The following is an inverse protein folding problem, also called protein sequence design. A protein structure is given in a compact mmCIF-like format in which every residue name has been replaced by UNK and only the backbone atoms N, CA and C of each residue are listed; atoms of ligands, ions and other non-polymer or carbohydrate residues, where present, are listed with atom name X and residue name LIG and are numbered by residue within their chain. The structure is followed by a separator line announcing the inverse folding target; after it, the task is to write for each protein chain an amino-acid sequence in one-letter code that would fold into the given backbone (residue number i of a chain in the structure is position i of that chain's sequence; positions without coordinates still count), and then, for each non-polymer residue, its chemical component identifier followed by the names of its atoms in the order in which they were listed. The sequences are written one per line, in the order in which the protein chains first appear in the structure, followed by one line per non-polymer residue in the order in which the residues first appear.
data_IF_739492980303
#
_entry.id   IF_739492980303
#
_cell.length_a   1.000
_cell.length_b   1.000
_cell.length_c   1.000
_cell.angle_alpha   90.00
_cell.angle_beta   90.00
_cell.angle_gamma   90.00
#
_symmetry.space_group_name_H-M   'P 1'
#
loop_
_entity.id
_entity.type
_entity.pdbx_description
1 polymer ?
#
# COMPACT_ATOMS: atom_id res chain seq x y z
N UNK A 1 -28.61 6.34 -50.30
CA UNK A 1 -29.46 6.09 -49.61
C UNK A 1 -29.62 4.97 -49.00
N UNK A 2 -29.08 3.61 -49.36
CA UNK A 2 -28.81 2.59 -49.06
C UNK A 2 -28.06 2.14 -47.92
N UNK A 3 -26.71 3.02 -47.64
CA UNK A 3 -26.18 3.16 -46.46
C UNK A 3 -26.38 3.78 -46.00
N UNK A 4 -27.44 4.89 -45.50
CA UNK A 4 -28.09 5.45 -44.39
C UNK A 4 -29.09 5.13 -43.41
N UNK A 5 -29.84 3.69 -44.27
CA UNK A 5 -30.66 2.65 -43.45
C UNK A 5 -29.85 1.64 -42.72
N UNK A 6 -28.84 0.99 -42.98
CA UNK A 6 -27.91 -0.13 -42.30
C UNK A 6 -27.33 0.50 -40.79
N UNK A 7 -27.13 1.82 -40.33
CA UNK A 7 -27.04 2.52 -39.16
C UNK A 7 -27.59 2.52 -38.47
N UNK A 8 -29.10 2.66 -38.37
CA UNK A 8 -30.48 2.79 -37.69
C UNK A 8 -30.62 1.47 -36.80
N UNK A 9 -30.88 0.24 -37.40
CA UNK A 9 -31.11 -0.84 -37.09
C UNK A 9 -29.79 -1.62 -36.23
N UNK A 10 -27.89 -0.89 -36.38
CA UNK A 10 -27.32 -1.10 -35.15
C UNK A 10 -28.14 -0.66 -33.90
N UNK A 11 -28.80 1.05 -33.76
CA UNK A 11 -28.28 1.00 -32.14
C UNK A 11 -29.62 0.68 -31.57
N UNK A 12 -30.67 0.13 -32.03
CA UNK A 12 -31.91 -0.74 -31.53
C UNK A 12 -31.03 -1.99 -30.71
N UNK A 13 -30.37 -2.34 -31.39
CA UNK A 13 -30.15 -4.14 -31.01
C UNK A 13 -28.76 -3.65 -29.76
N UNK A 14 -28.36 -2.31 -29.82
CA UNK A 14 -27.53 -2.33 -28.44
C UNK A 14 -28.11 -1.38 -27.27
N UNK A 15 -29.72 -1.39 -27.27
CA UNK A 15 -30.26 -0.83 -26.44
C UNK A 15 -31.16 -1.68 -26.08
N UNK A 16 -31.24 -3.09 -26.50
CA UNK A 16 -32.00 -4.18 -26.30
C UNK A 16 -30.95 -4.84 -25.20
N UNK A 17 -29.61 -5.16 -25.53
CA UNK A 17 -28.46 -5.64 -25.09
C UNK A 17 -28.47 -4.85 -23.34
N UNK A 18 -28.27 -3.30 -23.59
CA UNK A 18 -27.98 -2.95 -22.10
C UNK A 18 -29.04 -3.08 -21.24
N UNK A 19 -30.66 -3.38 -21.84
CA UNK A 19 -31.69 -3.16 -21.22
C UNK A 19 -30.92 -4.92 -20.32
N UNK A 20 -31.21 -5.97 -21.08
CA UNK A 20 -30.80 -7.00 -20.49
C UNK A 20 -29.83 -7.24 -19.30
N UNK A 21 -28.63 -6.44 -19.09
CA UNK A 21 -27.54 -6.28 -18.70
C UNK A 21 -28.44 -5.77 -17.34
N UNK A 22 -29.04 -4.54 -17.20
CA UNK A 22 -29.28 -3.75 -16.62
C UNK A 22 -30.65 -4.67 -15.75
N UNK A 23 -31.19 -5.94 -15.82
CA UNK A 23 -32.00 -6.68 -15.22
C UNK A 23 -31.28 -7.98 -14.84
N UNK A 24 -30.19 -8.04 -15.35
CA UNK A 24 -29.26 -8.87 -14.59
C UNK A 24 -28.75 -8.23 -13.16
N UNK A 25 -28.31 -6.96 -13.38
CA UNK A 25 -27.53 -6.44 -12.12
C UNK A 25 -28.41 -6.56 -11.47
N UNK A 26 -29.95 -6.49 -11.45
CA UNK A 26 -31.11 -6.46 -10.08
C UNK A 26 -31.40 -7.65 -9.62
N UNK A 27 -31.40 -8.61 -10.46
CA UNK A 27 -31.34 -9.94 -9.56
C UNK A 27 -30.58 -10.97 -8.45
N UNK A 28 -29.49 -9.70 -8.59
CA UNK A 28 -28.17 -10.71 -7.51
C UNK A 28 -29.03 -9.75 -5.88
N UNK A 29 -29.66 -10.47 -5.28
CA UNK A 29 -29.96 -10.70 -4.67
C UNK A 29 -28.87 -10.83 -3.00
N UNK A 30 -29.07 -9.15 -2.59
CA UNK A 30 -28.53 -9.25 -1.35
C UNK A 30 -28.68 -9.40 -0.81
N UNK A 31 -27.57 -10.44 0.44
CA UNK A 31 -27.71 -11.28 1.47
C UNK A 31 -27.86 -10.65 2.47
N UNK A 32 -29.16 -10.72 3.49
CA UNK A 32 -29.14 -9.77 4.53
C UNK A 32 -28.47 -10.39 5.66
N UNK A 33 -27.87 -8.79 5.84
CA UNK A 33 -26.87 -9.32 6.95
C UNK A 33 -27.12 -9.45 8.29
N UNK A 34 -26.58 -10.86 8.90
CA UNK A 34 -27.57 -11.31 10.37
C UNK A 34 -25.95 -10.13 11.21
N UNK A 35 -27.27 -10.20 12.21
CA UNK A 35 -26.60 -9.48 13.00
C UNK A 35 -25.06 -10.00 14.19
N UNK A 36 -25.03 -11.07 13.33
CA UNK A 36 -23.31 -11.33 14.00
C UNK A 36 -22.53 -10.57 13.31
N UNK A 37 -22.55 -10.37 12.20
CA UNK A 37 -21.65 -9.55 11.21
C UNK A 37 -20.98 -8.00 12.12
N UNK A 38 -22.05 -7.43 12.32
CA UNK A 38 -21.83 -5.81 13.46
C UNK A 38 -20.86 -6.21 14.28
N UNK A 39 -20.31 -7.49 15.24
CA UNK A 39 -19.73 -7.53 16.02
C UNK A 39 -18.19 -7.10 16.14
N UNK A 40 -18.02 -7.83 14.41
CA UNK A 40 -16.45 -8.05 13.78
C UNK A 40 -15.76 -6.47 13.33
N UNK A 41 -16.55 -5.20 12.96
CA UNK A 41 -16.49 -4.18 13.10
C UNK A 41 -15.80 -3.15 13.94
N UNK A 42 -15.92 -3.94 15.41
CA UNK A 42 -15.58 -3.40 16.52
C UNK A 42 -14.14 -3.06 16.92
N UNK A 43 -13.25 -3.25 15.81
CA UNK A 43 -11.61 -3.34 15.81
C UNK A 43 -10.74 -3.78 16.96
N UNK A 44 -11.32 -5.14 17.82
CA UNK A 44 -10.49 -5.36 18.82
C UNK A 44 -9.76 -6.83 18.35
N UNK A 45 -8.42 -6.44 17.74
CA UNK A 45 -7.86 -7.51 16.84
C UNK A 45 -6.49 -7.37 18.53
N UNK A 46 -6.51 -8.60 19.47
CA UNK A 46 -5.86 -8.99 20.23
C UNK A 46 -4.26 -9.91 19.42
N UNK A 47 -3.17 -8.85 19.33
CA UNK A 47 -2.37 -9.58 18.33
C UNK A 47 -1.23 -10.40 19.19
N UNK A 48 -1.60 -12.20 19.72
CA UNK A 48 -0.99 -12.65 20.49
C UNK A 48 0.46 -12.55 19.11
N UNK A 49 1.51 -12.42 19.67
CA UNK A 49 3.09 -12.30 19.23
C UNK A 49 3.36 -13.79 19.69
N UNK A 50 3.76 -14.72 18.50
CA UNK A 50 4.91 -15.77 18.47
C UNK A 50 5.44 -15.36 18.24
N UNK A 51 7.09 -15.23 18.45
CA UNK A 51 8.29 -15.68 18.33
C UNK A 51 8.29 -16.71 18.26
N UNK A 52 8.81 -17.34 17.08
CA UNK A 52 9.19 -18.89 16.84
C UNK A 52 10.64 -18.38 15.88
N UNK A 53 11.67 -17.72 17.29
CA UNK A 53 13.00 -18.48 16.84
C UNK A 53 13.37 -19.64 17.02
N UNK A 54 14.03 -20.52 16.50
CA UNK A 54 14.72 -21.69 16.15
C UNK A 54 14.87 -22.52 14.99
N UNK A 55 15.92 -23.18 14.97
CA UNK A 55 16.60 -23.75 13.86
C UNK A 55 15.54 -25.55 13.04
N UNK A 56 15.93 -25.42 12.01
CA UNK A 56 14.93 -26.76 11.35
C UNK A 56 16.26 -27.89 11.69
N UNK A 57 16.13 -28.72 12.44
CA UNK A 57 17.04 -29.93 12.37
C UNK A 57 15.70 -30.82 11.95
N UNK A 58 16.19 -31.56 10.44
CA UNK A 58 15.82 -32.41 9.74
C UNK A 58 16.28 -33.63 10.38
N UNK A 59 15.35 -34.90 11.24
CA UNK A 59 15.50 -35.66 11.24
C UNK A 59 14.62 -36.60 11.44
N UNK A 60 14.82 -38.55 10.69
CA UNK A 60 14.19 -39.56 10.52
C UNK A 60 12.72 -39.65 11.02
N UNK A 61 11.37 -39.34 11.51
CA UNK A 61 10.21 -39.73 12.38
C UNK A 61 10.04 -41.46 12.43
N UNK A 62 10.29 -41.60 13.80
CA UNK A 62 10.35 -42.91 14.30
C UNK A 62 8.76 -43.03 14.89
N UNK A 63 7.60 -43.51 14.36
CA UNK A 63 6.08 -43.29 15.44
C UNK A 63 5.85 -44.66 15.86
N UNK A 64 6.77 -44.69 17.16
CA UNK A 64 5.93 -45.66 18.12
C UNK A 64 6.62 -45.48 19.46
N UNK A 65 5.91 -44.78 20.17
CA UNK A 65 5.63 -44.76 21.60
C UNK A 65 4.64 -43.76 22.22
N UNK A 66 3.38 -44.46 22.49
CA UNK A 66 2.42 -43.30 23.29
C UNK A 66 2.35 -43.72 25.05
N UNK A 67 2.77 -42.61 25.47
CA UNK A 67 2.60 -42.57 26.56
C UNK A 67 2.05 -41.15 27.52
N UNK A 68 1.09 -40.81 28.08
CA UNK A 68 0.35 -39.97 28.83
C UNK A 68 1.63 -39.14 30.05
N UNK A 69 0.90 -37.47 30.25
CA UNK A 69 1.36 -37.14 31.63
C UNK A 69 2.61 -36.25 31.19
N UNK A 70 2.40 -34.58 30.81
CA UNK A 70 2.64 -33.84 32.32
C UNK A 70 2.65 -32.90 31.63
N UNK A 71 1.49 -32.31 32.30
CA UNK A 71 0.51 -30.78 32.39
C UNK A 71 2.08 -30.26 33.29
N UNK A 72 1.82 -28.30 32.90
CA UNK A 72 2.26 -27.63 34.01
C UNK A 72 3.55 -26.83 33.95
N UNK A 73 3.88 -25.46 33.91
CA UNK A 73 4.57 -24.75 34.31
C UNK A 73 5.98 -24.22 33.04
N UNK A 74 5.32 -23.21 32.46
CA UNK A 74 6.95 -22.13 31.65
C UNK A 74 5.72 -21.33 31.29
N UNK A 75 5.16 -20.50 31.57
CA UNK A 75 4.55 -19.43 31.03
C UNK A 75 3.73 -17.92 32.22
N UNK A 76 5.24 -17.12 32.07
CA UNK A 76 5.12 -16.00 33.05
C UNK A 76 6.13 -15.18 33.13
N UNK A 77 6.19 -14.03 32.14
CA UNK A 77 7.12 -13.10 31.65
C UNK A 77 6.59 -12.04 30.78
N UNK A 78 6.58 -11.00 30.72
CA UNK A 78 6.44 -9.91 29.56
C UNK A 78 5.18 -9.58 29.12
N UNK A 79 4.39 -8.95 29.06
CA UNK A 79 3.45 -8.34 28.52
C UNK A 79 3.74 -6.85 29.01
N UNK A 80 4.50 -5.76 27.73
CA UNK A 80 4.60 -4.38 28.54
C UNK A 80 3.93 -3.27 28.05
N UNK A 81 2.57 -3.64 28.33
CA UNK A 81 1.11 -2.44 28.08
C UNK A 81 0.71 -2.71 29.06
N UNK A 82 0.99 -2.36 30.43
CA UNK A 82 0.65 -1.74 31.83
C UNK A 82 0.13 -0.14 31.58
N UNK A 83 -1.03 0.18 30.92
CA UNK A 83 -1.93 1.19 30.74
C UNK A 83 -2.18 1.80 32.12
N UNK A 84 -1.17 2.24 32.67
CA UNK A 84 -1.48 3.05 34.43
C UNK A 84 -3.18 3.46 34.68
N UNK A 85 -3.68 2.76 35.27
CA UNK A 85 -4.77 3.33 36.32
C UNK A 85 -4.25 3.70 37.16
N UNK A 86 -4.35 5.08 37.49
CA UNK A 86 -3.69 5.91 38.64
C UNK A 86 -4.39 5.35 39.65
N UNK A 87 -4.33 4.82 40.71
CA UNK A 87 -4.31 4.63 42.20
C UNK A 87 -3.72 4.85 42.78
N UNK A 88 -3.33 6.58 43.20
CA UNK A 88 -2.87 7.13 44.54
C UNK A 88 -3.65 6.42 45.69
N UNK A 89 -3.24 5.58 46.49
CA UNK A 89 -3.19 5.65 48.19
C UNK A 89 -2.74 4.30 48.20
N UNK A 90 -1.45 4.58 48.85
CA UNK A 90 -0.79 3.66 49.79
C UNK A 90 0.73 4.20 50.28
N UNK A 91 0.62 5.55 51.18
CA UNK A 91 1.76 5.70 51.85
C UNK A 91 2.21 4.29 52.65
N UNK A 92 3.01 3.08 52.15
CA UNK A 92 3.62 2.34 52.93
C UNK A 92 4.61 2.62 53.53
N UNK A 93 5.07 2.53 55.11
CA UNK A 93 5.92 2.59 55.96
C UNK A 93 7.05 2.18 55.77
N UNK A 94 8.25 2.78 55.35
CA UNK A 94 9.42 1.92 55.46
C UNK A 94 10.19 1.65 56.79
N UNK A 95 9.45 0.09 56.85
CA UNK A 95 10.06 -0.32 57.67
C UNK A 95 11.33 -1.34 58.15
N UNK A 96 11.98 -1.06 57.18
CA UNK A 96 13.50 -1.91 56.95
C UNK A 96 14.63 -1.02 56.71
N UNK A 97 15.78 -1.13 57.58
CA UNK A 97 17.21 -0.52 57.14
C UNK A 97 17.47 -1.23 56.10
N UNK A 98 17.01 -2.60 55.89
CA UNK A 98 17.48 -3.31 54.35
C UNK A 98 17.47 -2.62 53.05
N UNK A 99 15.99 -1.91 53.06
CA UNK A 99 15.23 -1.07 51.74
C UNK A 99 16.38 0.53 51.81
N UNK A 100 16.62 0.99 52.77
CA UNK A 100 17.71 2.00 52.98
C UNK A 100 19.17 1.50 52.40
N UNK A 101 18.92 0.40 52.69
CA UNK A 101 20.79 0.18 52.04
C UNK A 101 20.59 0.21 50.67
N UNK A 102 19.61 -0.66 49.89
CA UNK A 102 19.53 -1.18 48.33
C UNK A 102 19.07 0.50 47.55
N UNK A 103 18.11 1.21 48.40
CA UNK A 103 18.46 2.75 47.53
C UNK A 103 19.63 3.66 47.59
N UNK A 104 20.24 3.34 48.27
CA UNK A 104 21.59 4.10 48.78
C UNK A 104 22.43 3.16 47.34
N UNK A 105 22.73 2.02 47.39
CA UNK A 105 23.37 1.45 46.41
C UNK A 105 22.85 1.76 45.03
N UNK A 106 21.81 1.58 44.79
CA UNK A 106 21.52 2.10 43.08
C UNK A 106 21.26 3.68 43.01
N UNK A 107 21.82 4.82 44.02
CA UNK A 107 21.71 6.02 43.57
C UNK A 107 23.57 6.51 43.09
N UNK A 108 24.62 5.15 43.58
CA UNK A 108 25.43 5.21 43.41
C UNK A 108 26.11 4.31 42.27
N UNK A 109 25.12 3.65 41.42
CA UNK A 109 25.51 3.15 40.15
C UNK A 109 25.10 4.22 38.71
N UNK A 110 23.79 5.19 39.47
CA UNK A 110 23.00 6.06 38.88
C UNK A 110 24.00 7.52 38.47
N UNK A 111 24.89 7.80 39.00
CA UNK A 111 26.50 8.70 38.60
C UNK A 111 27.46 8.16 38.05
N UNK A 112 27.37 6.97 37.29
CA UNK A 112 28.67 6.70 36.36
C UNK A 112 28.07 6.96 34.68
N UNK A 113 26.69 7.28 34.58
CA UNK A 113 26.08 7.52 33.41
C UNK A 113 26.60 9.11 32.91
N UNK A 114 26.44 9.79 33.83
CA UNK A 114 26.79 11.08 33.44
C UNK A 114 28.03 11.99 32.80
N UNK A 115 28.85 10.69 32.73
CA UNK A 115 29.88 11.24 31.60
C UNK A 115 30.33 10.52 30.11
N UNK A 116 29.34 10.27 29.73
CA UNK A 116 28.96 9.57 28.10
C UNK A 116 28.54 10.07 27.33
N UNK A 117 28.24 11.35 27.39
CA UNK A 117 27.81 11.78 26.12
C UNK A 117 28.76 12.70 25.01
N UNK A 118 30.20 12.63 24.95
CA UNK A 118 30.48 13.42 24.21
C UNK A 118 30.88 12.16 22.75
N UNK A 119 31.16 10.85 22.85
CA UNK A 119 31.70 9.79 21.65
C UNK A 119 30.22 9.99 20.69
N UNK A 120 28.90 10.11 21.07
CA UNK A 120 28.10 9.57 20.59
C UNK A 120 27.50 10.69 19.65
N UNK A 121 28.03 11.66 20.43
CA UNK A 121 27.63 13.38 19.73
C UNK A 121 28.45 13.60 18.48
N UNK A 122 30.04 12.99 18.78
CA UNK A 122 30.73 13.18 17.88
C UNK A 122 30.91 12.02 16.53
N UNK A 123 30.12 10.77 16.85
CA UNK A 123 29.40 10.21 15.84
C UNK A 123 28.25 10.47 15.09
N UNK A 124 27.16 10.76 15.75
CA UNK A 124 26.12 12.00 14.90
C UNK A 124 26.72 12.76 14.01
N UNK A 125 27.84 13.73 14.33
CA UNK A 125 28.45 14.87 13.40
C UNK A 125 28.81 14.53 12.33
N UNK A 126 29.31 12.99 12.18
CA UNK A 126 30.37 11.94 11.07
C UNK A 126 29.14 11.77 10.00
N UNK A 127 27.54 11.88 10.16
CA UNK A 127 26.74 10.81 9.61
C UNK A 127 25.82 11.96 8.90
N UNK A 128 26.22 13.71 8.95
CA UNK A 128 25.59 14.46 8.60
C UNK A 128 26.20 14.75 7.37
N UNK A 129 27.45 14.24 7.01
CA UNK A 129 27.83 14.59 5.71
C UNK A 129 26.67 14.76 4.63
N UNK A 130 26.06 15.93 4.12
CA UNK A 130 25.45 15.74 2.75
C UNK A 130 25.56 15.12 1.80
N UNK A 131 25.20 14.02 1.09
CA UNK A 131 24.72 13.70 0.01
C UNK A 131 25.71 14.54 -1.00
N UNK A 132 26.30 14.57 -1.65
CA UNK A 132 26.81 15.11 -2.70
C UNK A 132 26.05 15.08 -4.03
N UNK A 133 25.79 16.16 -4.37
CA UNK A 133 24.40 16.58 -5.28
C UNK A 133 24.41 15.48 -6.49
N UNK A 134 25.90 15.26 -7.00
CA UNK A 134 26.05 13.87 -7.73
C UNK A 134 25.69 12.56 -7.37
N UNK A 135 25.51 11.85 -6.27
CA UNK A 135 24.95 10.77 -5.50
C UNK A 135 23.05 11.16 -5.86
N UNK A 136 23.16 12.32 -5.13
CA UNK A 136 21.48 12.01 -5.39
C UNK A 136 20.70 12.50 -7.17
N UNK A 137 21.84 12.40 -8.12
CA UNK A 137 21.44 12.78 -9.22
C UNK A 137 21.24 10.96 -9.64
N UNK A 138 22.41 10.56 -9.64
CA UNK A 138 22.89 9.08 -9.76
C UNK A 138 21.55 8.41 -9.35
N UNK A 139 21.03 8.44 -7.91
CA UNK A 139 20.14 7.87 -7.10
C UNK A 139 19.01 7.94 -8.21
N UNK A 140 18.71 9.10 -8.76
CA UNK A 140 16.83 9.84 -8.85
C UNK A 140 17.22 9.07 -10.69
N UNK A 141 18.27 8.95 -11.46
CA UNK A 141 18.42 8.26 -12.75
C UNK A 141 18.08 6.46 -12.52
N UNK A 142 18.73 5.72 -11.33
CA UNK A 142 18.54 4.90 -10.84
C UNK A 142 17.06 4.30 -10.56
N UNK A 143 16.68 5.50 -10.05
CA UNK A 143 14.66 5.09 -9.20
C UNK A 143 14.36 5.13 -10.62
N UNK A 144 14.68 5.89 -11.63
CA UNK A 144 13.55 5.45 -13.15
C UNK A 144 13.46 4.38 -13.91
N UNK A 145 15.12 3.90 -13.97
CA UNK A 145 14.79 2.37 -14.71
C UNK A 145 14.46 0.87 -13.48
N UNK A 146 13.49 1.47 -12.36
CA UNK A 146 13.88 0.18 -11.17
C UNK A 146 12.06 0.11 -11.71
N UNK A 147 11.07 0.31 -12.41
CA UNK A 147 9.88 -0.63 -12.32
C UNK A 147 9.64 -1.39 -12.76
N UNK A 148 9.17 -2.47 -12.50
CA UNK A 148 8.92 -4.06 -12.78
C UNK A 148 10.21 -4.76 -12.34
N UNK A 149 11.37 -3.85 -11.97
CA UNK A 149 12.39 -4.91 -11.24
C UNK A 149 12.43 -4.27 -9.74
N UNK A 150 11.35 -4.24 -9.18
CA UNK A 150 11.24 -3.48 -7.78
C UNK A 150 11.35 -5.23 -6.73
N UNK A 151 10.67 -5.89 -7.56
CA UNK A 151 11.34 -7.28 -6.91
C UNK A 151 12.95 -7.92 -7.17
N UNK A 152 13.46 -7.34 -7.80
CA UNK A 152 14.71 -7.72 -7.86
C UNK A 152 15.54 -6.76 -6.65
N UNK A 153 15.29 -5.92 -6.27
CA UNK A 153 15.77 -4.84 -5.25
C UNK A 153 15.59 -5.95 -3.88
N UNK A 154 16.57 -5.75 -2.86
CA UNK A 154 16.38 -6.51 -1.73
C UNK A 154 15.02 -5.90 -1.17
N UNK A 155 14.79 -4.76 -1.12
CA UNK A 155 13.90 -3.92 -0.44
C UNK A 155 12.50 -4.47 -0.61
N UNK A 156 12.21 -4.73 -2.00
CA UNK A 156 11.12 -4.80 -2.71
C UNK A 156 11.12 -6.41 -2.58
N UNK A 157 11.74 -7.45 -2.99
CA UNK A 157 11.96 -9.05 -2.25
C UNK A 157 11.30 -8.61 -0.79
N UNK A 158 11.89 -8.03 0.37
CA UNK A 158 11.20 -8.06 1.55
C UNK A 158 9.79 -8.27 1.66
N UNK A 159 9.76 -6.57 0.90
CA UNK A 159 8.48 -6.39 0.65
C UNK A 159 7.30 -7.34 0.50
N UNK A 160 7.79 -7.66 -0.76
CA UNK A 160 6.38 -8.81 -1.15
C UNK A 160 6.29 -10.56 -0.77
N UNK A 161 7.75 -10.79 -0.22
CA UNK A 161 7.60 -11.98 1.09
C UNK A 161 6.94 -11.18 2.26
N UNK A 162 7.02 -10.31 2.84
CA UNK A 162 5.93 -10.17 4.35
C UNK A 162 4.81 -9.82 3.72
N UNK A 163 4.34 -9.12 2.37
CA UNK A 163 2.72 -9.04 2.12
C UNK A 163 2.46 -10.75 2.08
N UNK A 164 3.23 -11.66 1.80
CA UNK A 164 2.29 -12.87 1.27
C UNK A 164 2.43 -13.61 2.50
N UNK A 165 3.45 -13.59 3.35
CA UNK A 165 3.04 -14.32 5.08
C UNK A 165 2.02 -13.20 5.54
N UNK A 166 1.70 -11.86 5.80
CA UNK A 166 0.64 -11.09 6.31
C UNK A 166 -0.60 -12.43 5.27
N UNK A 167 -1.26 -12.58 4.17
CA UNK A 167 -1.88 -13.01 3.66
C UNK A 167 -1.91 -14.59 3.50
N UNK A 168 -1.65 -15.24 3.97
CA UNK A 168 -1.40 -16.64 4.49
C UNK A 168 -1.30 -16.83 6.09
N UNK A 169 -1.12 -16.32 6.83
CA UNK A 169 -1.25 -15.79 7.96
C UNK A 169 -2.67 -15.22 8.13
N UNK A 170 -3.43 -14.70 7.78
CA UNK A 170 -4.56 -14.53 7.75
C UNK A 170 -5.53 -15.12 7.41
N UNK A 171 -5.45 -16.38 6.59
CA UNK A 171 -5.86 -17.26 5.85
C UNK A 171 -5.76 -18.52 7.60
N UNK A 172 -4.59 -18.78 7.75
CA UNK A 172 -4.41 -19.82 8.63
C UNK A 172 -5.38 -19.32 9.50
N UNK A 173 -5.11 -18.27 10.40
CA UNK A 173 -5.88 -18.03 11.72
C UNK A 173 -6.97 -18.06 11.56
N UNK A 174 -7.54 -17.38 10.16
CA UNK A 174 -9.11 -18.05 10.03
C UNK A 174 -9.78 -19.21 10.06
N UNK A 175 -8.72 -19.82 9.21
CA UNK A 175 -9.12 -21.97 9.74
C UNK A 175 -9.36 -22.32 10.65
N UNK A 176 -8.10 -22.37 11.60
CA UNK A 176 -7.93 -22.15 12.62
C UNK A 176 -8.66 -21.91 13.59
N UNK A 177 -9.75 -20.54 13.48
CA UNK A 177 -10.94 -20.12 14.30
C UNK A 177 -12.36 -20.66 13.56
N UNK A 178 -12.38 -21.35 12.53
CA UNK A 178 -13.64 -21.86 11.88
C UNK A 178 -13.18 -23.46 12.74
N UNK A 179 -12.07 -24.25 12.77
CA UNK A 179 -12.15 -25.68 13.11
C UNK A 179 -12.46 -25.29 14.38
N UNK A 180 -12.34 -24.60 15.03
CA UNK A 180 -12.40 -24.29 16.75
C UNK A 180 -13.71 -24.54 17.12
N UNK A 181 -14.34 -23.51 15.97
CA UNK A 181 -16.07 -23.58 15.99
C UNK A 181 -16.86 -24.76 15.17
N UNK A 182 -16.08 -25.62 14.75
CA UNK A 182 -16.75 -26.63 13.78
C UNK A 182 -17.59 -26.07 12.59
N UNK A 183 -17.06 -25.22 12.20
CA UNK A 183 -17.72 -24.78 10.54
C UNK A 183 -16.51 -24.62 9.76
N UNK A 184 -17.06 -24.89 8.70
CA UNK A 184 -16.45 -24.68 7.14
C UNK A 184 -17.06 -23.86 6.29
N UNK A 185 -16.25 -22.71 6.23
CA UNK A 185 -16.99 -21.58 5.00
C UNK A 185 -15.54 -20.74 4.29
N UNK A 186 -15.54 -21.00 2.80
CA UNK A 186 -14.36 -20.85 2.45
C UNK A 186 -14.68 -19.34 1.76
N UNK A 187 -15.96 -18.64 1.60
CA UNK A 187 -15.99 -17.47 1.75
C UNK A 187 -15.52 -16.49 2.55
N UNK A 188 -15.66 -16.68 4.15
CA UNK A 188 -14.93 -16.31 5.20
C UNK A 188 -13.88 -15.80 5.53
N UNK A 189 -12.76 -17.23 4.46
CA UNK A 189 -11.56 -17.34 4.47
C UNK A 189 -11.20 -16.44 3.37
N UNK A 190 -11.84 -16.12 2.46
CA UNK A 190 -11.32 -15.35 1.68
C UNK A 190 -11.65 -14.20 1.33
N UNK A 191 -12.43 -13.95 2.54
CA UNK A 191 -13.12 -12.21 2.73
C UNK A 191 -11.96 -11.74 4.00
N UNK A 192 -11.49 -12.83 4.52
CA UNK A 192 -10.31 -12.24 5.59
C UNK A 192 -9.00 -12.15 4.72
N UNK A 193 -8.86 -12.95 3.69
CA UNK A 193 -7.22 -13.12 2.98
C UNK A 193 -7.63 -11.43 2.39
N UNK A 194 -8.84 -11.06 1.60
CA UNK A 194 -8.62 -9.82 1.28
C UNK A 194 -8.52 -8.57 1.76
N UNK A 195 -9.03 -8.86 3.16
CA UNK A 195 -8.94 -7.46 4.25
C UNK A 195 -7.52 -7.36 4.20
N UNK A 196 -6.80 -8.78 4.49
CA UNK A 196 -4.85 -8.76 4.71
C UNK A 196 -4.84 -8.37 3.56
N UNK A 197 -5.03 -8.27 2.19
CA UNK A 197 -4.50 -7.87 0.77
C UNK A 197 -4.62 -6.52 0.62
N UNK A 198 -5.44 -5.43 1.55
CA UNK A 198 -6.10 -4.47 1.05
C UNK A 198 -4.96 -3.63 1.31
N UNK A 199 -3.93 -3.10 2.09
CA UNK A 199 -2.48 -2.16 1.97
C UNK A 199 -1.94 -2.18 0.96
N UNK A 200 -1.57 -3.71 0.33
CA UNK A 200 -1.06 -3.73 -0.99
C UNK A 200 -1.45 -3.55 -2.07
N UNK A 201 -3.03 -4.09 -2.32
CA UNK A 201 -3.53 -3.62 -3.75
C UNK A 201 -3.58 -2.04 -3.76
N UNK A 202 -4.04 -1.24 -2.72
CA UNK A 202 -4.10 0.13 -2.69
C UNK A 202 -2.73 0.15 -2.97
N UNK A 203 -1.76 -0.16 -2.92
CA UNK A 203 -0.14 0.66 -3.13
C UNK A 203 -0.02 0.66 -4.46
N UNK A 204 -0.21 -0.78 -5.09
CA UNK A 204 0.39 -1.60 -6.33
C UNK A 204 -1.23 -0.21 -7.45
N UNK A 205 -2.04 -0.22 -6.82
CA UNK A 205 -3.05 1.20 -7.41
C UNK A 205 -2.33 2.15 -7.51
N UNK A 206 -1.67 2.76 -6.34
CA UNK A 206 -1.23 4.08 -6.39
C UNK A 206 0.21 4.14 -7.38
N UNK A 207 0.73 3.08 -7.19
CA UNK A 207 2.00 2.89 -8.34
C UNK A 207 1.69 3.43 -9.49
N UNK A 208 0.38 2.96 -10.60
CA UNK A 208 0.02 2.37 -11.41
C UNK A 208 -0.47 3.64 -12.10
N UNK A 209 -1.26 4.56 -11.30
CA UNK A 209 -1.21 5.98 -11.49
C UNK A 209 -0.41 6.79 -11.74
N UNK A 210 0.32 6.75 -10.53
CA UNK A 210 2.07 7.07 -10.85
C UNK A 210 2.67 6.79 -11.94
N UNK A 211 2.41 5.81 -12.37
CA UNK A 211 3.27 5.07 -13.98
C UNK A 211 2.49 5.85 -15.21
N UNK A 212 1.41 5.86 -14.64
CA UNK A 212 0.53 7.12 -15.74
C UNK A 212 0.44 8.54 -16.07
N UNK A 213 1.01 8.72 -15.01
CA UNK A 213 1.61 10.28 -15.08
C UNK A 213 2.85 10.42 -15.58
N UNK A 214 3.57 9.72 -15.31
CA UNK A 214 4.75 9.52 -15.76
C UNK A 214 5.18 9.55 -17.17
N UNK A 215 4.35 8.54 -17.50
CA UNK A 215 4.31 8.36 -19.26
C UNK A 215 3.68 9.17 -20.03
N UNK A 216 2.46 9.81 -19.09
CA UNK A 216 1.88 11.20 -20.38
C UNK A 216 2.80 12.70 -19.95
N UNK A 217 3.52 12.62 -19.11
CA UNK A 217 4.97 13.51 -18.75
C UNK A 217 5.84 13.40 -20.00
N UNK A 218 6.57 12.07 -20.09
CA UNK A 218 6.86 11.77 -20.97
C UNK A 218 6.70 12.35 -22.77
N UNK A 219 5.64 11.72 -22.84
CA UNK A 219 5.25 12.23 -24.40
C UNK A 219 5.07 13.79 -24.44
N UNK A 220 4.81 14.42 -23.44
CA UNK A 220 4.72 15.81 -22.86
C UNK A 220 6.10 16.75 -23.48
N UNK A 221 7.27 15.72 -22.92
CA UNK A 221 8.35 16.64 -23.06
C UNK A 221 8.91 16.18 -24.15
N UNK A 222 8.38 15.28 -24.81
CA UNK A 222 9.02 14.68 -26.48
C UNK A 222 8.13 15.69 -27.18
N UNK A 223 7.34 16.07 -27.31
CA UNK A 223 6.23 16.96 -28.14
C UNK A 223 6.67 18.37 -27.91
N UNK A 224 7.42 18.78 -26.86
CA UNK A 224 8.24 20.13 -26.51
C UNK A 224 9.49 20.35 -27.14
N UNK A 225 10.28 19.11 -27.55
CA UNK A 225 11.21 18.78 -28.04
C UNK A 225 11.56 19.13 -29.70
N UNK A 226 10.39 18.79 -29.99
CA UNK A 226 10.05 18.44 -31.68
C UNK A 226 9.90 20.26 -31.57
N UNK A 227 8.83 20.70 -31.28
CA UNK A 227 8.27 22.11 -31.34
C UNK A 227 10.01 23.07 -31.65
N UNK A 228 10.69 22.89 -30.53
CA UNK A 228 11.68 23.75 -30.27
C UNK A 228 12.45 23.62 -31.51
N UNK A 229 13.19 22.67 -31.97
CA UNK A 229 14.17 22.14 -32.81
C UNK A 229 13.41 22.95 -34.47
N UNK A 230 12.54 23.12 -34.79
CA UNK A 230 11.54 23.55 -36.03
C UNK A 230 11.46 24.86 -35.93
N UNK A 231 11.77 25.77 -34.52
CA UNK A 231 11.64 26.96 -34.19
C UNK A 231 13.35 27.89 -34.82
N UNK A 232 14.08 26.60 -34.50
CA UNK A 232 15.53 27.18 -35.07
C UNK A 232 15.87 26.95 -36.25
N UNK A 233 15.26 26.96 -37.38
CA UNK A 233 15.68 26.71 -38.78
C UNK A 233 14.71 27.30 -39.57
N UNK A 234 14.06 28.42 -39.69
CA UNK A 234 13.17 28.91 -39.86
C UNK A 234 13.81 30.44 -40.89
N UNK A 235 15.24 30.56 -39.96
CA UNK A 235 15.45 31.92 -40.26
C UNK A 235 16.80 32.05 -41.50
N UNK A 236 16.72 31.20 -42.63
CA UNK A 236 17.34 31.35 -43.68
C UNK A 236 16.64 30.79 -45.00
N UNK A 237 16.48 32.23 -45.53
CA UNK A 237 16.03 31.77 -47.07
C UNK A 237 14.51 32.01 -47.50
N UNK A 238 14.05 33.55 -47.36
CA UNK A 238 13.27 33.94 -47.90
C UNK A 238 13.52 34.03 -49.79
N UNK A 239 12.61 32.75 -50.09
CA UNK A 239 12.51 33.23 -51.56
C UNK A 239 11.21 32.34 -51.96
N UNK A 240 10.29 32.85 -51.71
CA UNK A 240 9.17 32.90 -52.36
C UNK A 240 9.25 31.89 -53.41
N UNK A 241 8.16 30.82 -52.93
CA UNK A 241 7.52 30.10 -53.65
C UNK A 241 6.11 29.56 -53.04
N UNK A 242 5.12 30.08 -53.87
CA UNK A 242 3.58 29.15 -54.02
C UNK A 242 3.62 27.69 -53.52
N UNK A 243 3.00 27.21 -52.43
CA UNK A 243 2.41 25.96 -52.55
C UNK A 243 1.68 25.40 -51.04
N UNK A 244 0.34 25.74 -51.49
CA UNK A 244 -0.98 26.00 -50.89
C UNK A 244 -1.53 24.66 -49.96
N UNK A 245 -0.78 23.74 -50.23
CA UNK A 245 -0.62 22.41 -49.80
C UNK A 245 0.22 22.19 -48.26
N UNK A 246 0.44 22.56 -47.50
CA UNK A 246 1.89 22.54 -46.15
C UNK A 246 0.14 22.86 -45.18
N UNK A 247 -0.95 23.84 -45.21
CA UNK A 247 -1.80 23.86 -44.68
C UNK A 247 -3.00 23.12 -44.00
N UNK A 248 -3.11 22.21 -44.68
CA UNK A 248 -4.08 21.22 -44.49
C UNK A 248 -3.46 20.37 -43.67
N UNK A 249 -2.19 19.63 -43.45
CA UNK A 249 -1.64 19.02 -42.40
C UNK A 249 -1.86 19.25 -41.17
N UNK A 250 -1.12 20.70 -40.80
CA UNK A 250 -1.86 21.14 -39.69
C UNK A 250 -2.86 21.02 -39.17
N UNK A 251 -3.77 21.61 -39.74
CA UNK A 251 -5.07 21.55 -39.21
C UNK A 251 -5.70 20.87 -39.11
N UNK A 252 -5.41 19.11 -39.45
CA UNK A 252 -5.75 17.96 -38.32
C UNK A 252 -5.17 17.70 -37.40
N UNK A 253 -3.44 18.20 -37.68
CA UNK A 253 -3.14 17.77 -36.04
C UNK A 253 -3.14 18.45 -35.02
N UNK A 254 -4.43 19.96 -35.04
CA UNK A 254 -4.80 20.72 -34.40
C UNK A 254 -5.71 20.27 -34.15
N UNK A 255 -6.71 19.82 -34.96
CA UNK A 255 -8.14 18.94 -34.54
C UNK A 255 -7.82 17.84 -34.16
N UNK A 256 -6.62 17.07 -33.87
CA UNK A 256 -5.94 15.77 -32.92
C UNK A 256 -5.77 16.42 -31.45
N UNK A 257 -4.90 17.27 -31.45
CA UNK A 257 -4.75 17.81 -30.26
C UNK A 257 -5.60 18.49 -28.87
N UNK A 258 -7.24 18.70 -30.16
CA UNK A 258 -7.97 19.54 -29.20
C UNK A 258 -8.58 18.38 -28.71
N UNK A 259 -9.33 17.60 -29.74
CA UNK A 259 -9.68 15.82 -28.87
C UNK A 259 -8.73 15.65 -27.76
N UNK A 260 -7.70 15.43 -27.91
CA UNK A 260 -6.53 14.47 -26.99
C UNK A 260 -7.05 16.01 -25.60
N UNK A 261 -6.79 16.83 -25.96
CA UNK A 261 -7.21 18.21 -24.32
C UNK A 261 -8.47 18.19 -23.81
N UNK A 262 -9.02 17.55 -24.88
CA UNK A 262 -10.59 17.78 -24.10
C UNK A 262 -11.12 16.65 -23.27
N UNK A 263 -10.42 15.32 -24.13
CA UNK A 263 -10.66 14.13 -23.20
C UNK A 263 -9.34 14.29 -21.77
N UNK A 264 -8.47 14.64 -21.31
CA UNK A 264 -7.60 14.84 -20.66
C UNK A 264 -8.52 15.42 -19.68
N UNK A 265 -9.44 17.09 -20.04
CA UNK A 265 -9.91 17.63 -19.17
C UNK A 265 -11.00 16.61 -18.52
N UNK A 266 -11.41 15.94 -19.43
CA UNK A 266 -13.11 15.22 -18.59
C UNK A 266 -12.74 14.32 -18.11
N UNK A 267 -11.08 13.48 -17.97
CA UNK A 267 -11.41 12.11 -17.35
C UNK A 267 -10.44 13.61 -15.89
N UNK A 268 -10.00 14.13 -16.04
CA UNK A 268 -9.28 15.07 -14.69
C UNK A 268 -10.92 15.53 -13.81
N UNK A 269 -11.59 16.03 -14.53
CA UNK A 269 -12.82 16.43 -13.78
C UNK A 269 -13.65 15.18 -13.43
N UNK A 270 -13.95 13.83 -13.65
CA UNK A 270 -14.47 12.78 -13.07
C UNK A 270 -13.57 12.39 -11.90
N UNK A 271 -12.55 12.18 -11.98
CA UNK A 271 -11.24 11.91 -10.80
C UNK A 271 -11.50 12.73 -10.21
N UNK A 272 -11.39 14.22 -10.30
CA UNK A 272 -12.21 15.32 -8.90
C UNK A 272 -13.46 14.57 -8.46
N UNK A 273 -14.50 14.71 -9.13
CA UNK A 273 -15.48 14.37 -8.70
C UNK A 273 -15.79 13.46 -7.86
N UNK A 274 -14.64 12.14 -8.07
CA UNK A 274 -14.77 11.01 -7.66
C UNK A 274 -14.19 11.29 -5.50
N UNK A 275 -13.09 12.18 -5.71
CA UNK A 275 -12.35 12.33 -4.70
C UNK A 275 -12.67 13.33 -3.99
N UNK A 276 -14.03 13.99 -4.12
CA UNK A 276 -14.92 14.94 -3.41
C UNK A 276 -16.57 14.26 -2.60
N UNK A 277 -16.46 12.89 -3.74
CA UNK A 277 -17.77 11.78 -2.97
C UNK A 277 -17.12 11.29 -1.88
N UNK A 278 -16.13 10.80 -1.82
CA UNK A 278 -15.26 9.86 -0.83
C UNK A 278 -14.71 10.41 -0.13
N UNK A 279 -14.79 11.75 0.29
CA UNK A 279 -14.49 13.44 1.41
C UNK A 279 -15.82 12.96 2.36
N UNK A 280 -17.11 12.87 1.18
CA UNK A 280 -18.04 13.32 1.59
C UNK A 280 -18.28 12.29 2.90
N UNK A 281 -18.54 11.23 2.14
CA UNK A 281 -18.47 9.54 3.07
C UNK A 281 -17.76 9.43 4.41
N UNK A 282 -16.54 10.38 4.23
CA UNK A 282 -15.02 10.00 5.59
C UNK A 282 -15.83 11.28 6.47
N UNK A 283 -17.03 12.09 6.78
CA UNK A 283 -17.11 13.33 7.28
C UNK A 283 -19.33 12.32 7.74
N UNK A 284 -19.64 11.42 7.10
CA UNK A 284 -20.96 11.22 7.66
C UNK A 284 -20.68 9.57 8.71
#
# INVERSE_FOLDING_TARGET
QLDQQSSAEDMDNRNEELSKIAARATAATTPTPTAAAAAAAAGGYNSIGMMMEGPIMGGPYDPTTSSSSMAAAFLSSRNPYNLGSNNLTGASSIQSLSDLYTAQQLLAQNSAVAAMPSLFQQQQQQQQKPPTQEAAAAAAEAEYCLRGLEARSSKGYRRRRDNKFVGMCAVLDEQDRQHAMGIYDADIIAYGYQIACRVCRSYAHAAALQDQVDVLKFYQDELEEDMNDNSSTSNENNDNSNNSNATTTMEMEMDRLERLKSFIHKTLKLRKMVLDETKAVKHQ
#
